data_IF_787585965165
#
_entry.id   IF_787585965165
#
_cell.length_a   1.000
_cell.length_b   1.000
_cell.length_c   1.000
_cell.angle_alpha   90.00
_cell.angle_beta   90.00
_cell.angle_gamma   90.00
#
_symmetry.space_group_name_H-M   'P 1'
#
loop_
_entity.id
_entity.type
_entity.pdbx_description
1 polymer ?
#
# COMPACT_ATOMS: atom_id res chain seq x y z
N UNK A 1 22.86 -10.64 4.68
CA UNK A 1 21.86 -9.04 4.94
C UNK A 1 20.58 -8.97 4.92
N UNK A 2 20.38 -8.30 5.99
CA UNK A 2 19.35 -7.92 6.75
C UNK A 2 18.36 -7.42 5.57
N UNK A 3 16.87 -7.32 5.40
CA UNK A 3 16.13 -6.78 4.22
C UNK A 3 15.00 -6.80 4.42
N UNK A 4 14.16 -5.68 4.15
CA UNK A 4 12.66 -5.75 4.62
C UNK A 4 11.98 -5.03 3.31
N UNK A 5 10.55 -5.29 3.05
CA UNK A 5 10.08 -4.61 2.39
C UNK A 5 8.96 -3.63 3.15
N UNK A 6 9.22 -2.37 2.75
CA UNK A 6 8.47 -1.26 3.11
C UNK A 6 7.38 -0.91 2.41
N UNK A 7 6.10 -0.73 2.27
CA UNK A 7 5.05 -0.42 1.47
C UNK A 7 4.42 0.91 1.72
N UNK A 8 4.54 2.08 1.58
CA UNK A 8 4.30 3.51 1.90
C UNK A 8 3.06 3.82 1.41
N UNK A 9 2.38 4.28 2.18
CA UNK A 9 1.13 5.38 1.67
C UNK A 9 0.04 4.79 0.17
N UNK A 10 0.14 3.47 0.22
CA UNK A 10 -0.65 2.58 -0.81
C UNK A 10 -2.13 2.47 -0.47
N UNK A 11 -3.02 3.56 -0.05
CA UNK A 11 -4.08 3.77 0.71
C UNK A 11 -5.21 4.66 -0.20
N UNK A 12 -6.78 3.72 -0.09
CA UNK A 12 -7.84 4.68 -1.06
C UNK A 12 -7.49 6.04 -1.20
N UNK A 13 -7.74 6.86 -0.44
CA UNK A 13 -7.68 8.41 -0.41
C UNK A 13 -6.70 8.80 -1.21
N UNK A 14 -5.46 8.17 -1.58
CA UNK A 14 -4.40 8.09 -2.59
C UNK A 14 -4.36 7.73 -3.70
N UNK A 15 -4.96 6.36 -4.16
CA UNK A 15 -4.84 5.36 -4.94
C UNK A 15 -6.63 5.23 -5.68
N UNK A 16 -7.46 5.20 -5.18
CA UNK A 16 -9.18 6.04 -5.90
C UNK A 16 -9.56 6.72 -6.23
N UNK A 17 -8.71 7.51 -5.64
CA UNK A 17 -9.36 9.29 -6.45
C UNK A 17 -9.05 9.48 -8.21
N UNK A 18 -9.26 10.31 -8.14
CA UNK A 18 -9.79 10.93 -9.73
C UNK A 18 -9.51 12.41 -10.25
N UNK A 19 -7.68 12.51 -10.44
CA UNK A 19 -7.51 11.46 -11.77
C UNK A 19 -6.41 10.24 -10.53
N UNK A 20 -6.61 9.19 -10.94
CA UNK A 20 -5.87 8.21 -10.03
C UNK A 20 -4.50 8.56 -10.20
N UNK A 21 -3.77 7.95 -9.62
CA UNK A 21 -1.71 8.08 -9.53
C UNK A 21 -1.96 7.33 -11.01
N UNK A 22 -0.50 7.44 -11.86
CA UNK A 22 -0.01 6.92 -13.17
C UNK A 22 0.17 5.33 -12.27
N UNK A 23 -0.17 4.37 -13.55
CA UNK A 23 -0.20 3.15 -12.94
C UNK A 23 -0.21 2.54 -12.20
N UNK A 24 -2.09 3.33 -11.54
CA UNK A 24 -1.93 2.65 -9.93
C UNK A 24 -2.19 1.12 -10.15
N UNK A 25 -2.62 0.64 -10.60
CA UNK A 25 -3.50 -1.43 -10.73
C UNK A 25 -1.90 -1.61 -11.27
N UNK A 26 -1.12 -1.55 -12.14
CA UNK A 26 0.27 -2.22 -12.18
C UNK A 26 1.02 -2.23 -11.23
N UNK A 27 1.08 -0.80 -10.06
CA UNK A 27 1.81 -1.13 -9.21
C UNK A 27 1.60 -1.26 -8.07
N UNK A 28 -0.02 -1.28 -7.79
CA UNK A 28 -0.42 -2.55 -6.82
C UNK A 28 -0.15 -3.64 -7.39
N UNK A 29 0.18 -4.41 -8.73
CA UNK A 29 0.24 -5.68 -9.11
C UNK A 29 1.80 -6.41 -8.56
N UNK A 30 2.80 -5.37 -8.50
CA UNK A 30 3.99 -5.54 -8.63
C UNK A 30 4.55 -5.61 -6.83
N UNK A 31 3.79 -4.09 -5.87
CA UNK A 31 3.76 -4.54 -4.73
C UNK A 31 3.62 -5.94 -4.71
N UNK A 32 2.49 -6.18 -4.96
CA UNK A 32 1.65 -7.85 -4.15
C UNK A 32 2.69 -8.95 -4.76
N UNK A 33 3.04 -8.76 -5.99
CA UNK A 33 3.90 -9.97 -6.38
C UNK A 33 5.50 -9.62 -5.67
N UNK A 34 6.11 -8.53 -4.72
CA UNK A 34 7.24 -8.22 -4.32
C UNK A 34 7.28 -8.88 -2.99
N UNK A 35 5.50 -8.46 -2.48
CA UNK A 35 5.79 -8.82 -0.75
C UNK A 35 5.11 -10.13 -0.72
N UNK A 36 4.83 -10.88 -1.80
CA UNK A 36 4.56 -12.42 -1.81
C UNK A 36 6.19 -12.86 -1.71
N UNK A 37 6.48 -12.45 -2.75
CA UNK A 37 7.92 -12.80 -2.66
C UNK A 37 9.02 -13.11 -1.36
N UNK A 38 9.20 -11.48 -0.81
CA UNK A 38 9.54 -11.28 0.38
C UNK A 38 9.28 -12.43 1.96
N UNK A 39 7.54 -12.44 2.15
CA UNK A 39 7.14 -13.25 2.82
C UNK A 39 7.31 -14.76 2.56
N UNK A 40 7.15 -15.47 1.07
CA UNK A 40 8.07 -16.24 0.95
C UNK A 40 9.32 -16.87 1.17
N UNK A 41 10.10 -16.22 1.19
CA UNK A 41 11.57 -15.64 1.17
C UNK A 41 11.90 -15.75 3.14
N UNK A 42 11.18 -15.85 4.05
CA UNK A 42 11.02 -14.84 5.60
C UNK A 42 11.21 -13.35 5.80
N UNK A 43 11.33 -12.80 4.32
CA UNK A 43 11.69 -11.65 4.66
C UNK A 43 10.61 -10.93 4.97
N UNK A 44 10.73 -9.44 6.65
CA UNK A 44 9.86 -8.86 6.98
C UNK A 44 9.31 -8.34 5.52
N UNK A 45 7.93 -7.80 5.89
CA UNK A 45 6.99 -7.08 5.07
C UNK A 45 6.53 -5.96 5.62
N UNK A 46 6.53 -4.56 6.23
CA UNK A 46 5.79 -4.00 6.46
C UNK A 46 4.61 -2.50 5.76
N UNK A 47 3.91 -1.92 6.13
CA UNK A 47 2.95 -1.28 5.85
C UNK A 47 2.66 -0.05 6.46
N UNK A 48 3.12 1.06 5.74
CA UNK A 48 2.92 2.45 6.34
C UNK A 48 1.75 3.38 5.62
N UNK A 49 1.31 3.67 6.75
CA UNK A 49 -0.04 4.60 6.30
C UNK A 49 -0.07 6.24 7.04
N UNK A 50 -0.21 6.87 5.86
CA UNK A 50 -0.30 8.35 6.65
C UNK A 50 -1.69 8.61 7.05
N UNK A 51 -1.71 9.34 8.05
CA UNK A 51 -2.94 10.10 8.73
C UNK A 51 -2.63 11.45 8.87
N UNK A 52 -3.61 12.18 8.37
CA UNK A 52 -4.27 13.59 8.47
C UNK A 52 -5.44 13.73 8.83
N UNK A 53 -6.02 15.22 8.82
CA UNK A 53 -7.58 15.66 9.04
C UNK A 53 -8.04 15.68 7.56
N UNK A 54 -9.45 15.30 7.55
CA UNK A 54 -9.92 14.94 6.18
C UNK A 54 -10.10 13.38 5.98
N UNK A 55 -9.60 13.20 4.48
CA UNK A 55 -9.97 12.13 3.95
C UNK A 55 -8.94 10.52 4.68
N UNK A 56 -8.24 11.28 5.22
CA UNK A 56 -7.50 10.50 5.60
C UNK A 56 -7.00 10.42 7.19
N UNK A 57 -7.76 10.62 7.75
CA UNK A 57 -8.40 10.34 9.12
C UNK A 57 -8.12 9.33 9.35
N UNK A 58 -7.43 8.72 10.73
CA UNK A 58 -7.41 7.23 11.10
C UNK A 58 -9.08 6.35 10.87
N UNK A 59 -8.69 5.06 10.31
CA UNK A 59 -9.77 4.75 10.06
C UNK A 59 -10.92 4.82 9.51
N UNK A 60 -10.85 5.98 8.39
CA UNK A 60 -11.57 6.46 7.76
C UNK A 60 -11.64 5.61 6.24
N UNK A 61 -12.28 5.26 5.48
CA UNK A 61 -12.36 4.73 4.14
C UNK A 61 -10.97 5.23 3.36
N UNK A 62 -10.80 6.58 3.12
CA UNK A 62 -9.48 7.13 2.55
C UNK A 62 -8.45 6.52 3.00
N UNK A 63 -8.24 6.30 4.47
CA UNK A 63 -7.46 5.76 5.58
C UNK A 63 -6.54 4.64 4.81
N UNK A 64 -7.88 3.64 4.91
CA UNK A 64 -7.68 2.01 4.52
C UNK A 64 -6.82 2.08 3.74
N UNK A 65 -5.98 0.28 2.91
CA UNK A 65 -5.60 0.19 2.00
C UNK A 65 -6.20 0.16 1.24
N UNK A 66 -5.22 0.40 -0.17
CA UNK A 66 -5.68 0.37 -1.67
C UNK A 66 -6.55 -0.71 -2.00
N UNK A 67 -7.63 -0.13 -2.92
CA UNK A 67 -8.30 -1.32 -3.20
C UNK A 67 -6.77 -2.27 -3.98
N UNK A 68 -6.85 -3.98 -3.97
CA UNK A 68 -6.53 -4.97 -4.89
C UNK A 68 -5.09 -4.99 -3.78
N UNK A 69 -4.75 -4.05 -3.17
CA UNK A 69 -3.45 -4.55 -2.13
C UNK A 69 -3.39 -5.73 -1.34
N UNK A 70 -2.47 -6.66 -0.99
CA UNK A 70 -2.49 -7.76 -0.28
C UNK A 70 -1.13 -7.40 1.21
N UNK A 71 -1.91 -7.00 2.20
CA UNK A 71 -1.18 -6.68 3.57
C UNK A 71 -0.98 -8.14 4.32
#
# INVERSE_FOLDING_TARGET
>A
MNSAVLVIDVQRGLFDEVPRPYAADETIERINRLTARARGAGIPVVFIQHEAAGSLTFGSDGWQLAAGLVA
#
